data_IF_556508056524
#
_entry.id   IF_556508056524
#
_cell.length_a   1.000
_cell.length_b   1.000
_cell.length_c   1.000
_cell.angle_alpha   90.00
_cell.angle_beta   90.00
_cell.angle_gamma   90.00
#
_symmetry.space_group_name_H-M   'P 1'
#
loop_
_entity.id
_entity.type
_entity.pdbx_description
1 polymer ?
#
# COMPACT_ATOMS: atom_id res chain seq x y z
N UNK A 1 8.62 38.54 11.07
CA UNK A 1 8.93 37.18 10.22
C UNK A 1 7.83 36.40 9.59
N UNK A 2 7.18 36.15 8.30
CA UNK A 2 6.28 35.94 7.36
C UNK A 2 6.33 34.71 7.56
N UNK A 3 4.99 34.22 7.34
CA UNK A 3 4.64 32.61 7.22
C UNK A 3 5.66 31.85 5.78
N UNK A 4 5.92 32.63 5.08
CA UNK A 4 6.82 32.52 3.72
C UNK A 4 8.13 32.27 4.14
N UNK A 5 8.68 33.02 4.96
CA UNK A 5 9.97 32.83 5.48
C UNK A 5 10.16 31.44 6.74
N UNK A 6 9.61 30.98 7.04
CA UNK A 6 9.62 29.53 7.84
C UNK A 6 9.71 28.43 6.72
N UNK A 7 8.82 28.91 5.59
CA UNK A 7 8.77 27.45 4.23
C UNK A 7 10.43 27.64 3.82
N UNK A 8 11.20 28.30 4.10
CA UNK A 8 12.32 28.38 3.47
C UNK A 8 13.70 27.48 3.84
N UNK A 9 13.17 27.08 5.03
CA UNK A 9 14.82 26.38 5.73
C UNK A 9 15.21 24.94 5.27
N UNK A 10 16.09 25.10 4.49
CA UNK A 10 16.70 23.64 3.69
C UNK A 10 16.64 22.77 4.22
N UNK A 11 16.27 21.64 3.26
CA UNK A 11 15.75 20.66 3.78
C UNK A 11 17.07 19.90 4.74
N UNK A 12 16.99 19.47 5.79
CA UNK A 12 18.32 18.84 6.20
C UNK A 12 18.47 16.88 6.14
N UNK A 13 19.61 16.60 5.71
CA UNK A 13 19.83 15.48 5.52
C UNK A 13 19.60 14.14 6.90
N UNK A 14 19.14 15.39 7.94
CA UNK A 14 19.04 14.43 9.34
C UNK A 14 18.16 13.58 9.56
N UNK A 15 17.43 13.65 8.55
CA UNK A 15 16.23 12.45 8.49
C UNK A 15 16.57 11.09 7.47
N UNK A 16 17.56 11.29 6.87
CA UNK A 16 18.30 10.43 5.63
C UNK A 16 18.96 9.42 6.62
N UNK A 17 19.87 10.04 7.31
CA UNK A 17 20.69 9.60 8.78
C UNK A 17 19.97 8.71 9.55
N UNK A 18 19.00 9.41 10.11
CA UNK A 18 17.94 8.75 11.12
C UNK A 18 17.63 7.35 10.65
N UNK A 19 16.88 7.59 9.26
CA UNK A 19 16.45 6.08 8.47
C UNK A 19 17.17 5.30 8.18
N UNK A 20 18.43 5.43 7.67
CA UNK A 20 19.44 4.34 7.49
C UNK A 20 20.04 3.79 8.71
N UNK A 21 19.69 4.76 9.89
CA UNK A 21 20.63 4.17 11.65
C UNK A 21 19.20 3.24 12.14
N UNK A 22 18.05 3.59 11.56
CA UNK A 22 17.17 2.29 11.77
C UNK A 22 17.12 0.87 11.19
N UNK A 23 17.59 0.73 10.11
CA UNK A 23 18.21 -0.40 8.97
C UNK A 23 19.28 -1.01 9.75
N UNK A 24 20.35 -0.50 10.74
CA UNK A 24 21.65 -1.09 10.76
C UNK A 24 21.32 -2.17 11.73
N UNK A 25 20.63 -2.38 12.81
CA UNK A 25 20.13 -3.44 13.85
C UNK A 25 19.93 -4.59 12.98
N UNK A 26 18.44 -4.52 12.57
CA UNK A 26 18.34 -5.10 11.71
C UNK A 26 18.57 -5.67 10.80
N UNK A 27 19.82 -4.47 10.13
CA UNK A 27 20.41 -5.45 8.40
C UNK A 27 21.44 -6.12 9.44
N UNK A 28 22.18 -5.89 10.43
CA UNK A 28 23.22 -6.49 11.02
C UNK A 28 23.07 -7.99 11.18
N UNK A 29 21.89 -8.12 11.71
CA UNK A 29 21.00 -9.07 12.68
C UNK A 29 20.88 -10.42 11.49
N UNK A 30 20.20 -9.56 10.51
CA UNK A 30 20.16 -10.37 8.77
C UNK A 30 20.93 -11.07 7.95
N UNK A 31 22.17 -10.15 8.55
CA UNK A 31 23.93 -10.19 7.47
C UNK A 31 24.47 -11.32 8.84
N UNK A 32 24.14 -11.58 9.80
CA UNK A 32 24.90 -12.08 10.39
C UNK A 32 24.32 -13.69 10.62
N UNK A 33 22.73 -13.65 9.94
CA UNK A 33 22.20 -14.95 9.79
C UNK A 33 22.60 -15.45 8.95
N UNK A 34 22.55 -14.71 7.48
CA UNK A 34 23.08 -15.47 6.09
C UNK A 34 24.27 -16.07 6.02
N UNK A 35 25.09 -15.19 7.19
CA UNK A 35 26.70 -15.61 7.03
C UNK A 35 26.80 -16.45 7.59
N UNK A 36 26.45 -17.16 8.74
CA UNK A 36 26.15 -18.01 9.71
C UNK A 36 27.60 -17.29 10.82
N UNK A 37 27.52 -16.16 11.34
CA UNK A 37 28.23 -15.99 11.97
C UNK A 37 28.48 -16.49 13.39
N UNK A 38 27.36 -16.77 13.99
CA UNK A 38 26.83 -17.61 15.17
C UNK A 38 26.73 -17.04 16.16
N UNK A 39 26.46 -15.53 16.01
CA UNK A 39 25.94 -14.23 17.00
C UNK A 39 24.39 -14.93 17.59
N UNK A 40 23.83 -14.79 18.82
CA UNK A 40 23.16 -15.17 19.50
C UNK A 40 21.80 -14.32 19.01
N UNK A 41 20.83 -15.34 18.58
CA UNK A 41 19.52 -14.23 18.01
C UNK A 41 18.77 -13.79 19.15
N UNK A 42 18.01 -12.74 19.54
CA UNK A 42 17.60 -12.13 20.36
C UNK A 42 16.33 -12.70 20.16
N UNK A 43 15.12 -13.04 21.48
CA UNK A 43 14.00 -13.23 21.46
C UNK A 43 13.39 -13.06 20.25
N UNK A 44 12.09 -13.97 20.01
CA UNK A 44 11.71 -13.37 18.44
C UNK A 44 10.71 -12.20 18.85
N UNK A 45 9.97 -11.60 19.72
CA UNK A 45 9.77 -10.03 19.88
C UNK A 45 10.50 -9.08 18.94
N UNK A 46 11.64 -9.32 20.04
CA UNK A 46 13.18 -8.21 19.58
C UNK A 46 12.96 -8.53 18.13
N UNK A 47 13.43 -9.96 17.76
CA UNK A 47 13.69 -9.53 15.79
C UNK A 47 12.97 -9.17 15.54
N UNK A 48 11.65 -9.31 15.70
CA UNK A 48 10.54 -8.20 14.83
C UNK A 48 10.76 -7.45 15.21
N UNK A 49 10.75 -6.37 16.09
CA UNK A 49 11.02 -4.88 16.29
C UNK A 49 12.03 -4.25 15.12
N UNK A 50 13.75 -5.60 15.52
CA UNK A 50 14.46 -4.93 14.81
C UNK A 50 14.58 -5.22 13.23
N UNK A 51 14.39 -6.09 12.92
CA UNK A 51 13.47 -6.34 11.22
C UNK A 51 12.35 -5.33 10.95
N UNK A 52 11.32 -5.21 11.78
CA UNK A 52 10.95 -4.41 11.54
C UNK A 52 10.72 -2.32 11.03
N UNK A 53 11.76 -2.81 12.29
CA UNK A 53 12.51 -1.14 12.20
C UNK A 53 13.35 -1.01 11.01
N UNK A 54 14.13 -2.12 10.32
CA UNK A 54 14.89 -1.96 8.96
C UNK A 54 14.21 -1.89 7.87
N UNK A 55 12.72 -2.69 7.73
CA UNK A 55 11.66 -2.27 6.58
C UNK A 55 11.73 -0.82 6.89
N UNK A 56 11.05 -0.38 7.81
CA UNK A 56 10.54 0.84 8.02
C UNK A 56 11.92 2.05 7.43
N UNK A 57 13.18 1.85 8.19
CA UNK A 57 14.10 2.64 7.69
C UNK A 57 14.28 2.45 6.01
N UNK A 58 14.48 1.18 5.53
CA UNK A 58 14.70 0.89 4.45
C UNK A 58 13.39 1.71 3.19
N UNK A 59 12.97 1.65 3.83
CA UNK A 59 10.92 2.12 3.01
C UNK A 59 11.25 3.72 2.68
N UNK A 60 11.32 4.10 3.87
CA UNK A 60 11.49 5.48 4.11
C UNK A 60 12.81 5.63 2.78
N UNK A 61 14.03 5.45 3.33
CA UNK A 61 15.33 5.60 1.61
C UNK A 61 14.83 5.55 0.49
N UNK A 62 13.27 4.72 0.39
CA UNK A 62 13.32 4.48 -0.96
C UNK A 62 12.74 5.53 -1.47
N UNK A 63 11.44 5.78 -0.54
CA UNK A 63 10.15 6.61 -0.83
C UNK A 63 11.06 8.06 -1.24
N UNK A 64 11.87 8.34 -0.29
CA UNK A 64 12.52 9.66 -0.87
C UNK A 64 13.60 9.70 -2.03
N UNK A 65 14.06 8.68 -2.31
CA UNK A 65 14.79 8.26 -3.23
C UNK A 65 13.97 8.19 -5.01
N UNK A 66 12.42 7.49 -4.41
CA UNK A 66 11.45 8.15 -5.27
C UNK A 66 10.91 9.14 -5.92
N UNK A 67 10.81 9.59 -4.92
CA UNK A 67 10.67 11.31 -5.01
C UNK A 67 11.31 11.91 -5.77
N UNK A 68 12.84 12.00 -5.20
CA UNK A 68 13.94 12.66 -6.16
C UNK A 68 13.89 12.07 -7.67
N UNK A 69 13.65 11.16 -7.99
CA UNK A 69 13.95 10.58 -8.83
C UNK A 69 13.18 11.31 -10.18
N UNK A 70 12.23 11.50 -9.53
CA UNK A 70 11.07 11.93 -10.84
C UNK A 70 11.91 13.56 -11.47
N UNK A 71 12.85 13.93 -10.71
CA UNK A 71 13.28 15.25 -11.71
C UNK A 71 14.13 14.66 -12.94
N UNK A 72 14.70 13.42 -12.53
CA UNK A 72 15.88 13.27 -13.53
C UNK A 72 15.28 11.98 -14.56
N UNK A 73 13.92 11.51 -14.51
CA UNK A 73 13.27 10.53 -15.15
C UNK A 73 11.61 11.35 -15.99
N UNK A 74 12.16 10.69 -17.42
CA UNK A 74 10.67 11.36 -17.88
C UNK A 74 9.53 10.62 -17.40
N UNK A 75 8.27 11.50 -17.64
CA UNK A 75 6.91 11.20 -16.73
C UNK A 75 6.65 9.93 -16.83
N UNK A 76 6.73 9.18 -18.40
CA UNK A 76 5.99 8.37 -18.38
C UNK A 76 6.83 7.34 -17.64
N UNK A 77 8.00 7.01 -17.47
CA UNK A 77 8.99 5.91 -17.09
C UNK A 77 9.07 6.00 -15.57
N UNK A 78 8.61 7.43 -15.00
CA UNK A 78 8.49 7.66 -13.60
C UNK A 78 7.61 7.29 -12.86
N UNK A 79 6.45 7.32 -13.47
CA UNK A 79 5.27 7.26 -13.38
C UNK A 79 5.61 4.96 -13.20
N UNK A 80 5.41 4.20 -13.92
CA UNK A 80 5.60 3.33 -14.04
C UNK A 80 6.54 2.51 -12.77
N UNK A 81 8.03 3.01 -13.07
CA UNK A 81 9.62 2.60 -12.25
C UNK A 81 8.87 3.01 -10.42
N UNK A 82 8.38 4.47 -10.27
CA UNK A 82 8.00 4.39 -8.91
C UNK A 82 7.31 4.21 -8.38
N UNK A 83 6.07 3.74 -8.78
CA UNK A 83 4.90 2.53 -8.68
C UNK A 83 5.34 1.27 -7.92
N UNK A 84 6.44 0.77 -8.97
CA UNK A 84 7.21 -0.29 -8.61
C UNK A 84 7.37 -0.66 -7.70
N UNK A 85 8.81 0.67 -7.36
CA UNK A 85 9.81 1.02 -6.38
C UNK A 85 8.82 1.12 -4.81
N UNK A 86 8.23 1.86 -5.12
CA UNK A 86 7.59 2.41 -3.65
C UNK A 86 7.15 1.55 -2.59
N UNK A 87 6.45 0.34 -3.59
CA UNK A 87 5.76 -0.90 -2.80
C UNK A 87 6.99 -2.16 -3.02
N UNK A 88 8.27 -2.00 -3.03
CA UNK A 88 8.98 -2.95 -2.85
C UNK A 88 9.10 -3.77 -1.38
N UNK A 89 9.02 -2.79 -0.27
CA UNK A 89 8.71 -3.85 1.05
C UNK A 89 7.70 -4.51 1.37
N UNK A 90 6.65 -4.07 0.87
CA UNK A 90 5.41 -4.48 0.95
C UNK A 90 5.42 -6.38 -0.21
N UNK A 91 5.82 -5.89 -1.27
CA UNK A 91 6.01 -7.40 -2.03
C UNK A 91 7.33 -7.97 -1.03
N UNK A 92 8.24 -7.70 -0.93
CA UNK A 92 9.25 -8.30 -0.16
C UNK A 92 8.74 -9.63 0.81
N UNK A 93 7.54 -9.08 1.76
CA UNK A 93 7.01 -9.54 2.74
C UNK A 93 6.10 -10.48 2.49
N UNK A 94 5.06 -10.54 0.72
CA UNK A 94 4.02 -11.12 0.52
C UNK A 94 4.98 -12.53 -0.16
N UNK A 95 6.25 -11.85 -0.95
CA UNK A 95 6.77 -12.86 -1.68
C UNK A 95 7.32 -13.57 -0.78
N UNK A 96 7.59 -13.03 0.36
CA UNK A 96 8.75 -14.87 0.70
C UNK A 96 7.66 -15.56 1.93
N UNK A 97 6.25 -15.29 1.89
CA UNK A 97 5.47 -16.19 2.32
C UNK A 97 4.69 -17.03 1.00
N UNK A 98 4.15 -16.33 -0.11
CA UNK A 98 4.06 -17.27 -1.18
C UNK A 98 5.40 -17.87 -1.80
N UNK A 99 6.56 -17.62 -1.74
CA UNK A 99 7.68 -18.67 -2.18
C UNK A 99 7.72 -19.71 -1.19
N UNK A 100 7.53 -19.58 0.10
CA UNK A 100 7.18 -20.55 1.51
C UNK A 100 6.28 -21.60 1.08
N UNK A 101 5.12 -20.95 0.81
CA UNK A 101 3.90 -21.85 0.70
C UNK A 101 4.01 -22.66 -0.68
N UNK A 102 4.64 -22.09 -1.52
CA UNK A 102 5.11 -22.66 -3.17
C UNK A 102 6.01 -23.61 -2.78
N UNK A 103 6.72 -23.77 -2.31
CA UNK A 103 7.58 -24.73 -1.33
C UNK A 103 6.89 -25.87 -0.64
N UNK A 104 6.23 -25.44 0.21
CA UNK A 104 5.88 -26.37 1.46
C UNK A 104 4.67 -27.39 0.07
N UNK A 105 4.26 -26.59 -0.82
CA UNK A 105 2.97 -27.45 -1.68
C UNK A 105 3.94 -28.34 -2.33
N UNK A 106 4.80 -27.98 -2.98
CA UNK A 106 5.75 -29.41 -3.91
C UNK A 106 6.44 -30.06 -2.86
N UNK A 107 6.46 -29.67 -1.72
CA UNK A 107 7.03 -30.94 -0.81
C UNK A 107 6.51 -31.42 0.25
N UNK A 108 4.68 -30.86 0.29
CA UNK A 108 3.59 -31.65 1.14
C UNK A 108 2.89 -31.78 0.39
N UNK A 109 2.51 -32.03 -1.09
CA UNK A 109 1.51 -32.16 -1.69
C UNK A 109 0.27 -30.26 -1.73
N UNK A 110 -1.08 -30.64 -1.36
CA UNK A 110 -1.69 -29.24 -1.21
C UNK A 110 -1.84 -28.80 0.19
N UNK A 111 -0.76 -29.07 1.21
CA UNK A 111 -0.58 -28.06 2.07
C UNK A 111 0.67 -27.40 2.14
N UNK A 112 -0.24 -26.48 2.37
CA UNK A 112 1.21 -24.55 2.42
C UNK A 112 1.79 -24.98 3.85
N UNK A 113 2.26 -25.70 4.32
CA UNK A 113 2.94 -26.13 5.79
C UNK A 113 3.45 -27.57 6.31
N UNK A 114 4.20 -27.25 6.43
CA UNK A 114 5.02 -28.72 7.27
C UNK A 114 3.70 -29.93 7.92
N UNK A 115 4.06 -30.70 7.68
CA UNK A 115 2.64 -31.92 8.71
C UNK A 115 3.34 -31.87 10.17
N UNK A 116 2.10 -31.48 10.68
CA UNK A 116 2.11 -31.92 12.34
C UNK A 116 2.62 -29.83 12.64
N UNK A 117 2.55 -29.40 11.62
CA UNK A 117 2.53 -27.65 12.10
C UNK A 117 1.40 -27.16 12.50
N UNK A 118 0.80 -26.30 13.37
CA UNK A 118 -0.57 -25.99 13.75
C UNK A 118 -0.44 -24.56 13.95
N UNK A 119 0.14 -23.58 13.36
CA UNK A 119 0.37 -22.22 12.87
C UNK A 119 -0.39 -21.86 11.68
N UNK A 120 -0.15 -20.72 11.23
CA UNK A 120 -1.15 -20.29 10.48
C UNK A 120 -0.01 -20.72 8.99
N UNK A 121 -0.78 -21.29 8.11
CA UNK A 121 0.26 -21.59 6.81
C UNK A 121 0.43 -20.35 5.89
N UNK A 122 1.65 -20.75 5.22
CA UNK A 122 2.50 -19.74 4.07
C UNK A 122 1.19 -19.18 2.94
N UNK A 123 0.49 -19.87 2.74
CA UNK A 123 -0.03 -18.81 1.97
C UNK A 123 -1.61 -18.46 2.51
N UNK A 124 -2.01 -18.83 3.72
CA UNK A 124 -2.97 -17.93 4.04
C UNK A 124 -1.94 -16.69 4.72
N UNK A 125 -0.60 -16.90 5.13
CA UNK A 125 0.17 -15.52 5.39
C UNK A 125 0.26 -14.43 4.59
N UNK A 126 0.31 -15.43 2.83
CA UNK A 126 0.36 -14.18 2.04
C UNK A 126 -1.07 -13.30 1.98
N UNK A 127 -2.53 -14.22 2.16
CA UNK A 127 -3.19 -12.92 1.79
C UNK A 127 -3.45 -12.42 3.25
N UNK A 128 -2.92 -12.80 4.38
CA UNK A 128 -2.99 -11.85 5.61
C UNK A 128 -2.38 -10.61 5.44
N UNK A 129 -1.44 -10.62 5.49
CA UNK A 129 -0.28 -9.24 4.41
C UNK A 129 -0.74 -8.35 3.39
N UNK A 130 -1.57 -8.77 2.27
CA UNK A 130 -2.06 -7.99 1.58
C UNK A 130 -3.39 -7.67 1.66
N UNK A 131 -4.36 -8.60 2.35
CA UNK A 131 -5.79 -7.93 3.16
C UNK A 131 -5.04 -6.55 4.12
N UNK A 132 -4.57 -7.02 5.10
CA UNK A 132 -4.18 -6.01 5.99
C UNK A 132 -3.32 -4.96 5.20
N UNK A 133 -2.65 -4.94 4.62
CA UNK A 133 -2.41 -3.60 4.16
C UNK A 133 -3.54 -2.83 2.97
N UNK A 134 -4.32 -3.34 2.34
CA UNK A 134 -5.13 -3.02 2.13
C UNK A 134 -6.34 -2.29 2.57
N UNK A 135 -6.69 -2.95 3.61
CA UNK A 135 -7.63 -1.98 4.41
C UNK A 135 -6.85 -0.90 5.37
N UNK A 136 -5.58 -1.19 5.83
CA UNK A 136 -5.26 -0.26 7.03
C UNK A 136 -5.14 1.20 6.26
N UNK A 137 -4.67 1.03 4.41
CA UNK A 137 -4.78 2.29 3.64
C UNK A 137 -6.13 3.34 4.11
N UNK A 138 -6.86 2.31 3.55
CA UNK A 138 -8.40 3.06 3.63
C UNK A 138 -9.05 3.44 5.25
N UNK A 139 -8.69 2.76 6.23
CA UNK A 139 -9.15 2.55 7.67
C UNK A 139 -8.33 3.67 8.13
N UNK A 140 -7.35 3.68 8.10
CA UNK A 140 -6.38 4.48 8.63
C UNK A 140 -5.82 5.76 7.91
N UNK A 141 -5.27 5.76 6.83
CA UNK A 141 -4.85 6.27 6.05
C UNK A 141 -5.42 7.28 5.34
N UNK A 142 -6.50 7.36 4.70
CA UNK A 142 -7.93 8.41 4.29
C UNK A 142 -7.88 8.63 4.91
N UNK A 143 -8.51 8.25 6.30
CA UNK A 143 -9.30 8.92 7.32
C UNK A 143 -7.80 10.01 7.84
N UNK A 144 -6.81 9.43 8.17
CA UNK A 144 -5.51 10.23 8.70
C UNK A 144 -5.83 11.46 8.07
N UNK A 145 -5.67 11.51 6.72
CA UNK A 145 -5.47 12.72 5.73
C UNK A 145 -6.47 13.99 6.09
N UNK A 146 -7.93 13.07 5.95
CA UNK A 146 -9.03 14.11 6.27
C UNK A 146 -8.60 14.70 7.73
N UNK A 147 -8.81 13.95 8.10
CA UNK A 147 -8.71 14.65 9.93
C UNK A 147 -7.31 15.51 10.29
N UNK A 148 -5.87 14.98 10.09
CA UNK A 148 -4.80 16.03 9.68
C UNK A 148 -5.57 17.73 9.30
N UNK A 149 -5.99 16.90 8.43
CA UNK A 149 -6.19 18.02 7.45
C UNK A 149 -7.20 19.30 7.80
N UNK A 150 -8.48 18.60 9.12
CA UNK A 150 -9.27 19.31 9.38
C UNK A 150 -8.76 19.77 10.71
N UNK A 151 -8.05 19.17 11.48
CA UNK A 151 -7.33 20.03 12.42
C UNK A 151 -6.70 21.10 12.33
N UNK A 152 -5.80 21.05 10.96
CA UNK A 152 -4.36 22.33 10.43
C UNK A 152 -5.42 23.14 10.25
N UNK A 153 -6.79 22.80 9.59
CA UNK A 153 -7.32 24.55 8.67
C UNK A 153 -8.09 24.92 10.27
N UNK A 154 -8.84 24.18 11.57
CA UNK A 154 -9.33 25.00 12.23
C UNK A 154 -8.26 25.35 13.33
N UNK A 155 -7.07 24.87 13.59
CA UNK A 155 -5.87 25.65 14.13
C UNK A 155 -6.00 26.70 13.19
N UNK A 156 -5.75 27.41 12.03
CA UNK A 156 -6.02 28.60 10.89
C UNK A 156 -6.98 29.41 10.96
N UNK A 157 -7.89 29.46 12.17
CA UNK A 157 -9.54 29.81 12.16
C UNK A 157 -10.28 29.54 10.28
N UNK A 158 -9.91 28.32 9.51
CA UNK A 158 -10.73 27.94 8.79
C UNK A 158 -11.33 26.96 9.35
N UNK A 159 -12.80 27.20 8.27
CA UNK A 159 -13.75 26.46 8.55
C UNK A 159 -14.18 25.13 7.42
N UNK A 160 -13.61 24.31 6.96
CA UNK A 160 -13.39 23.42 5.71
C UNK A 160 -13.87 21.92 6.71
N UNK A 161 -15.42 21.13 6.25
CA UNK A 161 -15.85 19.86 6.10
C UNK A 161 -15.24 18.83 5.52
N UNK A 162 -13.74 18.95 4.96
CA UNK A 162 -13.56 17.89 3.78
C UNK A 162 -12.33 18.13 2.75
N UNK A 163 -12.10 17.25 2.24
CA UNK A 163 -10.95 17.73 1.15
C UNK A 163 -11.57 17.06 -0.47
N UNK A 164 -11.53 17.71 -1.51
CA UNK A 164 -11.87 17.79 -2.33
C UNK A 164 -10.38 17.60 -2.94
N UNK A 165 -10.90 16.55 -4.70
CA UNK A 165 -10.19 16.09 -5.35
C UNK A 165 -10.30 16.79 -6.98
N UNK A 166 -8.97 17.28 -7.42
CA UNK A 166 -9.12 17.32 -8.94
C UNK A 166 -9.57 16.21 -9.86
N UNK A 167 -10.74 16.85 -10.42
CA UNK A 167 -11.48 15.85 -11.80
C UNK A 167 -10.36 14.94 -12.41
N UNK A 168 -9.35 14.78 -12.48
CA UNK A 168 -8.27 14.13 -12.97
C UNK A 168 -8.11 13.01 -12.26
N UNK A 169 -8.61 13.11 -11.06
CA UNK A 169 -8.24 11.52 -9.79
C UNK A 169 -9.55 10.85 -10.01
N UNK A 170 -10.32 10.76 -11.26
CA UNK A 170 -11.65 10.03 -11.75
C UNK A 170 -10.81 8.77 -12.30
N UNK A 171 -9.22 8.86 -12.78
CA UNK A 171 -8.46 8.25 -13.29
C UNK A 171 -8.53 7.01 -12.42
N UNK A 172 -7.75 6.92 -11.65
CA UNK A 172 -7.42 6.42 -10.17
C UNK A 172 -8.51 5.94 -9.39
N UNK A 173 -10.08 6.22 -9.36
CA UNK A 173 -10.81 5.65 -9.13
C UNK A 173 -11.77 4.75 -10.13
N UNK A 174 -11.46 5.17 -11.39
CA UNK A 174 -11.74 4.80 -12.23
C UNK A 174 -11.69 3.02 -12.30
N UNK A 175 -9.68 2.98 -12.70
CA UNK A 175 -9.19 1.77 -12.32
C UNK A 175 -9.60 1.17 -10.98
N UNK A 176 -9.43 1.63 -9.86
CA UNK A 176 -9.29 0.98 -8.71
C UNK A 176 -11.09 0.48 -8.37
N UNK A 177 -12.17 1.37 -8.67
CA UNK A 177 -13.31 0.57 -9.06
C UNK A 177 -13.54 -0.70 -10.12
N UNK A 178 -12.32 -0.46 -11.34
CA UNK A 178 -12.60 -1.93 -11.89
C UNK A 178 -11.60 -2.84 -11.36
N UNK A 179 -10.50 -2.99 -10.76
CA UNK A 179 -9.35 -3.80 -9.90
C UNK A 179 -10.95 -4.14 -8.85
N UNK A 180 -11.44 -3.27 -8.16
CA UNK A 180 -12.56 -3.96 -6.42
C UNK A 180 -13.42 -4.77 -7.31
N UNK A 181 -13.77 -4.46 -8.61
CA UNK A 181 -15.44 -5.41 -9.12
C UNK A 181 -14.52 -6.61 -9.58
N UNK A 182 -13.50 -6.91 -9.91
CA UNK A 182 -13.16 -7.98 -10.68
C UNK A 182 -12.70 -8.54 -9.16
N UNK A 183 -11.65 -8.40 -8.16
CA UNK A 183 -11.54 -8.45 -6.91
C UNK A 183 -12.71 -9.35 -6.06
N UNK A 184 -14.16 -8.98 -5.86
CA UNK A 184 -14.72 -9.36 -5.42
C UNK A 184 -15.47 -10.93 -5.95
N UNK A 185 -14.97 -11.09 -7.18
CA UNK A 185 -14.91 -12.86 -7.45
C UNK A 185 -13.77 -13.36 -6.90
N UNK A 186 -13.07 -12.79 -5.98
CA UNK A 186 -12.45 -13.99 -5.87
C UNK A 186 -12.06 -14.86 -4.70
N UNK A 187 -13.24 -14.49 -3.57
CA UNK A 187 -13.34 -15.04 -2.60
C UNK A 187 -14.71 -16.19 -2.85
N UNK A 188 -15.10 -16.07 -4.13
CA UNK A 188 -16.10 -17.41 -5.09
C UNK A 188 -14.97 -18.72 -5.54
N UNK A 189 -13.67 -18.03 -5.35
CA UNK A 189 -12.77 -19.42 -5.54
C UNK A 189 -12.02 -19.99 -4.56
N UNK A 190 -11.53 -20.84 -4.60
CA UNK A 190 -10.23 -21.71 -3.71
C UNK A 190 -9.16 -21.46 -4.25
N UNK A 191 -8.69 -20.57 -4.89
CA UNK A 191 -7.13 -20.46 -5.42
C UNK A 191 -7.33 -19.05 -5.80
N UNK A 192 -6.45 -18.03 -5.90
CA UNK A 192 -6.15 -17.09 -7.10
C UNK A 192 -5.40 -17.98 -8.03
N UNK A 193 -5.47 -17.54 -9.15
CA UNK A 193 -4.80 -18.33 -10.08
C UNK A 193 -4.25 -17.34 -11.16
N UNK A 194 -3.28 -18.34 -12.09
CA UNK A 194 -2.32 -17.07 -12.86
C UNK A 194 -3.23 -16.64 -13.87
N UNK A 195 -4.71 -16.86 -14.11
CA UNK A 195 -5.77 -15.95 -15.07
C UNK A 195 -6.08 -14.95 -14.15
N UNK A 196 -6.53 -14.96 -12.73
CA UNK A 196 -6.53 -13.80 -12.04
C UNK A 196 -5.49 -12.90 -11.96
N UNK A 197 -4.01 -13.32 -12.09
CA UNK A 197 -2.71 -12.26 -12.13
C UNK A 197 -2.99 -11.74 -13.61
N UNK A 198 -2.86 -12.40 -14.46
CA UNK A 198 -3.13 -12.11 -15.75
C UNK A 198 -4.35 -10.59 -16.22
N UNK A 199 -5.09 -10.82 -15.75
CA UNK A 199 -6.45 -9.86 -15.53
C UNK A 199 -6.08 -8.40 -14.75
N UNK A 200 -5.21 -8.94 -13.59
CA UNK A 200 -4.92 -7.60 -12.44
C UNK A 200 -3.76 -6.77 -13.02
N UNK A 201 -3.14 -7.54 -13.33
CA UNK A 201 -1.58 -6.85 -14.03
C UNK A 201 -1.99 -6.51 -15.54
N UNK A 202 -2.72 -6.50 -15.75
CA UNK A 202 -3.55 -6.01 -17.43
C UNK A 202 -4.40 -4.85 -16.53
N UNK A 203 -4.72 -5.35 -15.71
CA UNK A 203 -5.47 -3.80 -15.07
C UNK A 203 -4.60 -2.46 -14.47
N UNK A 204 -3.49 -2.92 -14.04
CA UNK A 204 -2.52 -2.51 -13.52
C UNK A 204 -1.79 -1.35 -14.61
N UNK A 205 -1.08 -1.98 -16.09
CA UNK A 205 -1.05 -1.93 -17.07
C UNK A 205 -1.62 -0.88 -18.29
N UNK A 206 -2.72 -1.42 -17.80
CA UNK A 206 -3.63 -0.43 -18.65
C UNK A 206 -3.98 1.07 -17.67
N UNK A 207 -3.75 1.12 -16.52
CA UNK A 207 -4.17 1.96 -15.51
C UNK A 207 -2.84 3.18 -16.11
N UNK A 208 -1.62 2.60 -15.72
CA UNK A 208 -0.19 2.85 -15.82
C UNK A 208 0.23 3.54 -17.24
N UNK A 209 -0.70 2.91 -18.63
CA UNK A 209 -0.58 3.43 -19.80
C UNK A 209 -1.63 4.52 -19.40
N UNK A 210 -2.66 4.77 -19.20
CA UNK A 210 -3.92 6.03 -19.13
C UNK A 210 -3.13 7.31 -18.47
N UNK A 211 -2.23 7.41 -17.13
CA UNK A 211 -1.64 8.29 -16.34
C UNK A 211 -0.64 8.49 -17.02
N UNK A 212 0.21 7.75 -17.93
CA UNK A 212 1.10 8.51 -18.63
C UNK A 212 0.86 9.33 -19.34
N UNK A 213 -0.44 9.29 -19.71
CA UNK A 213 -1.19 10.24 -20.61
C UNK A 213 -1.20 12.03 -20.14
N UNK A 214 -1.10 12.05 -18.37
CA UNK A 214 -1.30 13.42 -17.94
C UNK A 214 -0.10 13.98 -18.24
N UNK A 215 -0.64 15.49 -18.30
CA UNK A 215 0.52 16.56 -18.63
C UNK A 215 1.83 15.64 -17.11
N UNK A 216 2.85 16.57 -17.35
CA UNK A 216 4.05 16.53 -16.31
C UNK A 216 3.90 17.19 -15.57
N UNK A 217 3.37 17.02 -14.36
CA UNK A 217 3.49 18.11 -13.07
C UNK A 217 5.75 17.86 -12.80
N UNK A 218 5.30 19.17 -11.97
CA UNK A 218 6.96 19.73 -11.19
C UNK A 218 6.43 18.70 -10.06
N UNK A 219 7.26 17.75 -9.64
CA UNK A 219 7.22 17.00 -8.30
C UNK A 219 7.36 18.10 -7.35
N UNK A 220 6.53 17.45 -6.67
CA UNK A 220 6.73 18.43 -5.35
C UNK A 220 7.37 17.72 -4.33
N UNK A 221 8.33 18.15 -4.50
CA UNK A 221 9.45 17.54 -2.95
C UNK A 221 9.26 18.19 -1.53
N UNK A 222 8.79 17.32 -0.80
CA UNK A 222 9.49 17.51 0.76
C UNK A 222 10.50 16.69 1.15
N UNK A 223 10.65 17.51 2.68
CA UNK A 223 11.84 16.56 3.33
C UNK A 223 12.73 16.54 2.68
N UNK A 224 13.45 15.31 2.94
CA UNK A 224 14.55 14.53 2.84
C UNK A 224 14.55 14.68 0.81
N UNK A 225 13.66 14.56 0.26
CA UNK A 225 13.35 14.23 -0.85
C UNK A 225 13.67 15.69 -1.52
N UNK A 226 13.21 17.03 -1.02
CA UNK A 226 13.38 18.31 -1.53
C UNK A 226 15.04 18.75 -1.58
N UNK A 227 15.81 17.77 -0.57
CA UNK A 227 17.09 18.28 -0.31
C UNK A 227 17.78 17.36 -1.62
N UNK A 228 17.50 16.06 -1.83
CA UNK A 228 17.85 15.37 -2.62
C UNK A 228 17.93 15.93 -3.90
N UNK A 229 16.49 16.44 -4.39
CA UNK A 229 16.38 17.16 -5.60
C UNK A 229 17.23 18.72 -5.56
N UNK A 230 17.79 19.30 -4.82
CA UNK A 230 18.41 20.05 -4.78
C UNK A 230 19.81 19.73 -5.32
N UNK A 231 20.37 18.25 -5.40
CA UNK A 231 21.96 18.39 -5.51
C UNK A 231 21.95 18.39 -7.04
N UNK A 232 23.13 18.78 -7.50
CA UNK A 232 23.78 18.71 -8.65
C UNK A 232 23.61 17.30 -9.59
N UNK A 233 22.95 17.29 -10.29
CA UNK A 233 22.53 16.22 -11.55
C UNK A 233 23.32 15.13 -11.15
N UNK A 234 24.75 14.79 -11.55
CA UNK A 234 25.65 13.87 -10.87
C UNK A 234 25.67 13.24 -9.98
N UNK A 235 25.57 14.48 -8.87
CA UNK A 235 25.60 13.88 -7.43
C UNK A 235 24.26 12.96 -6.73
N UNK A 236 23.04 13.67 -7.32
CA UNK A 236 21.49 13.81 -7.29
C UNK A 236 21.45 11.48 -7.68
N UNK A 237 21.87 11.32 -8.73
CA UNK A 237 21.30 10.67 -9.58
C UNK A 237 22.16 8.99 -9.36
N UNK A 238 23.44 9.99 -8.72
CA UNK A 238 24.47 8.54 -7.49
C UNK A 238 23.89 8.39 -6.31
N UNK A 239 23.41 9.71 -5.38
CA UNK A 239 22.98 9.41 -4.57
C UNK A 239 21.86 8.44 -4.15
N UNK A 240 20.19 8.96 -5.15
CA UNK A 240 19.33 8.33 -5.48
C UNK A 240 19.40 6.84 -5.80
N UNK A 241 20.13 6.87 -6.68
CA UNK A 241 20.56 5.26 -7.17
C UNK A 241 21.27 4.30 -5.88
N UNK A 242 22.24 5.06 -4.99
CA UNK A 242 22.40 4.17 -4.09
C UNK A 242 22.02 4.00 -2.67
N UNK A 243 21.22 5.05 -2.50
CA UNK A 243 19.47 4.69 -1.81
C UNK A 243 18.78 3.61 -2.32
N UNK A 244 18.39 3.61 -3.71
CA UNK A 244 18.11 2.31 -3.98
C UNK A 244 18.63 0.99 -4.25
N UNK A 245 19.58 0.91 -4.05
CA UNK A 245 20.50 -0.68 -4.68
C UNK A 245 20.50 -0.56 -2.82
N UNK A 246 20.49 0.32 -1.54
CA UNK A 246 21.03 0.41 -0.31
C UNK A 246 19.79 0.00 -0.17
N UNK A 247 18.52 0.72 -0.05
CA UNK A 247 17.36 0.08 0.68
C UNK A 247 16.84 -1.37 -0.08
N UNK A 248 16.54 -1.27 -1.10
CA UNK A 248 16.56 -3.19 -2.02
C UNK A 248 17.06 -4.01 -1.27
N UNK A 249 18.55 -3.87 -1.19
CA UNK A 249 19.49 -5.09 -0.48
C UNK A 249 19.14 -5.33 0.94
N UNK A 250 18.65 -4.36 1.92
CA UNK A 250 18.03 -4.26 3.23
C UNK A 250 16.80 -5.05 3.66
N UNK A 251 15.76 -4.87 2.66
CA UNK A 251 14.39 -4.54 2.65
C UNK A 251 14.85 -6.88 2.02
N UNK A 252 15.27 -6.93 0.82
CA UNK A 252 15.48 -8.43 0.96
C UNK A 252 16.40 -9.29 1.92
N UNK A 253 17.55 -8.83 2.53
CA UNK A 253 18.21 -9.51 3.49
C UNK A 253 17.41 -9.30 4.84
N UNK A 254 16.36 -8.83 5.06
CA UNK A 254 15.68 -8.74 6.54
C UNK A 254 14.26 -9.16 6.06
N UNK A 255 13.84 -9.08 4.42
CA UNK A 255 12.20 -9.51 4.75
C UNK A 255 11.74 -11.30 5.11
N UNK A 256 13.00 -12.25 4.62
CA UNK A 256 12.22 -13.13 4.97
C UNK A 256 12.53 -13.96 6.85
N UNK A 257 13.39 -13.06 7.39
CA UNK A 257 13.82 -13.13 9.05
C UNK A 257 12.67 -12.31 9.80
N UNK A 258 12.07 -11.20 8.92
CA UNK A 258 11.27 -10.52 9.11
C UNK A 258 10.03 -11.58 9.34
N UNK A 259 9.78 -11.91 8.53
CA UNK A 259 7.95 -13.05 7.80
C UNK A 259 8.10 -14.04 9.14
N UNK A 260 9.37 -14.69 9.60
CA UNK A 260 9.45 -15.57 10.36
C UNK A 260 9.52 -15.19 11.79
N UNK A 261 10.07 -14.00 12.29
CA UNK A 261 10.24 -13.62 13.58
C UNK A 261 8.69 -13.04 13.93
N UNK A 262 7.79 -12.83 13.14
CA UNK A 262 6.19 -12.52 13.21
C UNK A 262 5.63 -13.60 13.56
N UNK A 263 5.73 -15.35 12.76
CA UNK A 263 5.40 -16.21 13.18
C UNK A 263 5.51 -16.66 14.73
N UNK A 264 6.84 -16.57 14.90
CA UNK A 264 7.34 -17.11 16.23
C UNK A 264 6.92 -16.20 17.28
N UNK A 265 7.18 -15.22 17.02
CA UNK A 265 6.35 -13.93 17.79
C UNK A 265 5.04 -14.22 18.25
N UNK A 266 4.24 -14.24 17.50
CA UNK A 266 2.73 -15.33 17.42
C UNK A 266 2.76 -16.29 18.39
N UNK A 267 3.23 -17.24 18.00
CA UNK A 267 4.07 -18.60 19.18
C UNK A 267 4.43 -18.13 20.89
N UNK A 268 5.00 -17.30 20.52
CA UNK A 268 5.69 -16.94 21.66
C UNK A 268 4.28 -16.12 22.46
N UNK A 269 4.00 -14.99 21.84
CA UNK A 269 3.00 -14.30 22.91
C UNK A 269 1.53 -14.64 22.97
N UNK A 270 1.01 -16.23 22.68
CA UNK A 270 -0.04 -16.94 22.25
C UNK A 270 -1.06 -15.94 21.32
N UNK A 271 -0.67 -15.01 20.38
CA UNK A 271 -1.30 -14.15 19.47
C UNK A 271 -0.93 -14.88 18.09
N UNK A 272 -2.98 -15.01 17.76
CA UNK A 272 -2.52 -15.71 15.69
C UNK A 272 -1.49 -15.35 15.40
N UNK A 273 -0.46 -15.62 14.75
CA UNK A 273 0.22 -15.67 13.50
C UNK A 273 -0.24 -15.20 12.33
N UNK A 274 -1.29 -15.36 11.85
CA UNK A 274 -2.21 -14.53 10.77
C UNK A 274 -2.13 -12.89 11.47
N UNK A 275 -3.12 -12.71 12.35
CA UNK A 275 -3.16 -11.51 12.95
C UNK A 275 -1.81 -10.78 13.23
N UNK A 276 -0.83 -10.88 13.53
CA UNK A 276 0.44 -10.68 13.29
C UNK A 276 0.96 -9.90 12.06
N UNK A 277 0.82 -10.90 11.29
CA UNK A 277 1.14 -10.38 9.45
C UNK A 277 0.30 -9.87 9.40
N UNK A 278 -0.94 -9.83 9.30
CA UNK A 278 -2.20 -8.57 8.92
C UNK A 278 -1.57 -7.71 9.65
N UNK A 279 -1.25 -7.03 10.45
CA UNK A 279 -1.35 -5.81 10.66
C UNK A 279 0.24 -5.17 11.17
N UNK A 280 1.05 -5.79 11.69
CA UNK A 280 2.70 -5.47 11.94
C UNK A 280 2.87 -5.59 10.63
N UNK A 281 3.07 -6.59 9.80
CA UNK A 281 3.84 -6.09 8.85
C UNK A 281 3.48 -4.91 7.62
N UNK A 282 2.21 -5.10 7.45
CA UNK A 282 1.92 -4.07 6.45
C UNK A 282 2.14 -2.12 7.69
N UNK A 283 2.04 -2.25 8.87
CA UNK A 283 2.28 -1.27 9.17
C UNK A 283 3.63 -0.74 9.02
N UNK A 284 4.69 -1.65 9.10
CA UNK A 284 5.87 -1.99 8.83
C UNK A 284 6.41 -1.09 7.32
N UNK A 285 5.28 -1.34 6.16
CA UNK A 285 5.88 -1.67 4.95
C UNK A 285 5.24 -0.13 4.42
N UNK A 286 4.09 0.38 4.94
CA UNK A 286 2.89 0.90 4.52
C UNK A 286 3.41 2.49 5.55
N UNK A 287 4.30 2.63 6.44
CA UNK A 287 4.51 3.93 7.30
C UNK A 287 5.27 4.93 6.26
N UNK A 288 6.04 4.58 5.70
CA UNK A 288 6.43 6.00 4.69
C UNK A 288 5.33 6.42 3.97
N UNK A 289 4.35 5.79 3.19
CA UNK A 289 3.22 6.50 2.81
C UNK A 289 2.02 7.28 3.36
N UNK A 290 2.24 6.43 4.60
CA UNK A 290 1.27 7.27 5.10
C UNK A 290 1.81 7.97 6.12
N UNK A 291 3.21 8.08 6.40
CA UNK A 291 4.00 9.71 6.64
C UNK A 291 4.04 10.89 5.37
N UNK A 292 4.31 10.67 4.58
CA UNK A 292 4.47 11.66 3.71
C UNK A 292 2.95 11.85 3.22
N UNK A 293 1.79 11.02 3.25
CA UNK A 293 0.51 11.64 2.44
C UNK A 293 -0.34 12.33 4.53
N UNK A 294 0.33 12.41 5.60
CA UNK A 294 -0.10 12.64 6.72
C UNK A 294 0.43 14.31 6.59
N UNK A 295 2.25 14.62 6.12
CA UNK A 295 3.07 15.43 6.09
C UNK A 295 2.81 16.20 4.97
N UNK A 296 1.68 16.18 4.08
CA UNK A 296 1.02 16.40 2.62
C UNK A 296 0.01 17.18 2.97
N UNK A 297 -0.91 16.22 3.94
CA UNK A 297 -2.40 16.72 4.52
C UNK A 297 -1.83 18.21 5.43
N UNK A 298 -1.07 17.67 6.35
CA UNK A 298 -0.44 18.62 7.71
C UNK A 298 -0.51 20.34 6.74
N UNK A 299 0.57 20.10 5.51
CA UNK A 299 0.72 21.54 4.68
C UNK A 299 0.05 21.38 3.97
N UNK A 300 -1.69 21.28 3.75
CA UNK A 300 -3.15 21.46 3.45
C UNK A 300 -2.78 21.27 1.78
N UNK A 301 -1.49 20.70 1.47
CA UNK A 301 -1.83 19.65 -0.06
C UNK A 301 -2.66 18.56 -0.06
N UNK A 302 -3.51 18.71 0.28
CA UNK A 302 -5.07 17.77 0.66
C UNK A 302 -5.32 16.56 -0.87
N UNK A 303 -5.09 17.48 -1.92
CA UNK A 303 -5.33 16.46 -3.17
C UNK A 303 -4.19 15.51 -3.13
N UNK A 304 -2.78 16.00 -3.24
CA UNK A 304 -2.26 15.40 -3.28
C UNK A 304 -2.04 14.35 -2.28
N UNK A 305 -1.91 14.70 -0.88
CA UNK A 305 -1.78 13.56 0.06
C UNK A 305 -2.96 12.46 -0.11
N UNK A 306 -4.19 12.61 -0.35
CA UNK A 306 -5.16 11.63 -0.64
C UNK A 306 -4.80 10.56 -2.09
N UNK A 307 -4.46 11.52 -2.81
CA UNK A 307 -4.18 11.05 -4.01
C UNK A 307 -2.87 9.96 -4.09
N UNK A 308 -2.22 9.97 -3.28
CA UNK A 308 -1.04 9.29 -3.16
C UNK A 308 -1.47 7.94 -2.52
N UNK A 309 -2.28 7.79 -1.28
CA UNK A 309 -3.19 6.94 -0.96
C UNK A 309 -3.70 5.99 -1.88
N UNK A 310 -4.56 6.50 -2.59
CA UNK A 310 -5.41 5.97 -3.70
C UNK A 310 -4.60 5.09 -4.91
N UNK A 311 -3.54 6.22 -5.23
CA UNK A 311 -3.18 5.35 -6.26
C UNK A 311 -2.48 4.52 -5.60
N UNK A 312 -1.57 4.35 -4.42
CA UNK A 312 -1.19 2.75 -3.65
C UNK A 312 -2.02 1.97 -3.27
N UNK A 313 -3.27 2.45 -3.52
CA UNK A 313 -4.41 1.44 -2.95
C UNK A 313 -4.97 0.65 -4.46
N UNK A 314 -4.71 1.47 -6.03
CA UNK A 314 -4.79 0.71 -7.03
C UNK A 314 -3.97 -0.58 -7.52
N UNK A 315 -2.45 0.47 -7.11
CA UNK A 315 -1.39 -1.05 -7.16
C UNK A 315 -1.39 -1.81 -6.40
N UNK A 316 -1.92 -1.63 -4.94
CA UNK A 316 -1.94 -2.81 -4.26
C UNK A 316 -3.54 -4.59 -4.74
N UNK A 317 -4.43 -3.38 -4.87
CA UNK A 317 -5.27 -4.50 -5.14
C UNK A 317 -5.08 -5.07 -7.30
N UNK A 318 -4.04 -4.77 -7.80
CA UNK A 318 -3.79 -5.10 -9.05
C UNK A 318 -2.21 -5.44 -9.42
N UNK A 319 -1.45 -5.18 -9.43
CA UNK A 319 -0.04 -5.26 -9.51
C UNK A 319 0.46 -6.79 -8.08
N UNK A 320 0.57 -6.02 -6.50
CA UNK A 320 0.51 -6.48 -5.69
C UNK A 320 -0.24 -8.15 -5.75
N UNK A 321 -1.34 -7.99 -5.53
CA UNK A 321 -2.58 -9.44 -5.95
C UNK A 321 -2.40 -10.40 -7.22
N UNK A 322 -1.79 -9.51 -8.14
CA UNK A 322 -1.71 -10.17 -9.10
C UNK A 322 -0.25 -10.80 -9.19
N UNK A 323 0.56 -10.27 -8.61
CA UNK A 323 1.93 -10.86 -9.03
C UNK A 323 2.06 -12.43 -7.92
N UNK A 324 1.18 -12.49 -6.63
CA UNK A 324 1.76 -13.82 -5.31
C UNK A 324 1.22 -15.13 -6.12
N UNK A 325 0.12 -14.90 -7.18
CA UNK A 325 0.03 -16.20 -7.44
C UNK A 325 1.10 -16.78 -8.92
N UNK A 326 2.16 -15.80 -9.18
CA UNK A 326 3.27 -16.24 -9.99
C UNK A 326 4.09 -16.34 -9.29
N UNK A 327 4.38 -15.83 -8.45
CA UNK A 327 5.62 -15.78 -7.43
C UNK A 327 5.73 -18.06 -6.83
N UNK A 328 4.48 -18.07 -6.25
CA UNK A 328 3.77 -19.16 -5.51
C UNK A 328 3.53 -20.33 -7.28
N UNK A 329 3.51 -20.06 -7.97
CA UNK A 329 3.55 -20.69 -9.40
C UNK A 329 5.28 -21.24 -9.33
N UNK A 330 6.07 -20.10 -9.58
CA UNK A 330 7.49 -20.16 -9.49
C UNK A 330 8.18 -21.44 -8.63
N UNK A 331 7.79 -21.22 -7.47
CA UNK A 331 7.91 -22.00 -6.24
C UNK A 331 7.48 -23.49 -6.33
N UNK A 332 6.24 -23.64 -6.39
CA UNK A 332 5.65 -25.04 -6.44
C UNK A 332 5.59 -25.71 -7.76
N UNK A 333 6.02 -25.27 -8.62
CA UNK A 333 6.19 -26.02 -10.26
C UNK A 333 4.41 -25.81 -10.77
N UNK A 334 3.45 -25.30 -9.91
CA UNK A 334 2.23 -26.01 -10.54
C UNK A 334 1.78 -24.87 -10.63
N UNK A 335 0.31 -24.74 -11.87
CA UNK A 335 -0.43 -24.09 -12.31
C UNK A 335 -1.36 -23.95 -11.78
N UNK A 336 -1.15 -24.59 -10.34
CA UNK A 336 -3.51 -24.95 -9.56
C UNK A 336 -3.29 -23.26 -8.62
N UNK A 337 -2.61 -22.45 -8.70
CA UNK A 337 -2.95 -20.68 -7.83
C UNK A 337 -2.69 -21.21 -6.44
N UNK A 338 -2.57 -20.13 -6.22
CA UNK A 338 -2.29 -19.74 -4.54
C UNK A 338 -3.79 -20.26 -4.21
N UNK A 339 -3.74 -21.34 -3.04
CA UNK A 339 -4.41 -21.68 -2.36
C UNK A 339 -5.30 -20.70 -1.25
N UNK A 340 -6.62 -20.91 -0.84
CA UNK A 340 -7.34 -19.74 0.07
C UNK A 340 -8.17 -20.45 0.44
N UNK A 341 -8.07 -20.82 2.01
CA UNK A 341 -8.64 -21.42 2.76
C UNK A 341 -10.39 -20.34 3.24
N UNK A 342 -10.85 -21.05 4.06
CA UNK A 342 -12.38 -20.32 4.37
C UNK A 342 -12.14 -18.75 4.95
N UNK A 343 -10.91 -18.68 5.72
CA UNK A 343 -10.72 -17.41 6.41
C UNK A 343 -10.13 -16.38 5.46
N UNK A 344 -9.03 -16.76 4.97
CA UNK A 344 -8.62 -15.65 3.87
C UNK A 344 -9.17 -15.01 2.71
N UNK A 345 -10.04 -16.40 2.26
CA UNK A 345 -11.37 -16.02 1.22
C UNK A 345 -12.49 -15.07 2.24
N UNK A 346 -12.52 -14.90 3.35
CA UNK A 346 -13.28 -14.05 4.04
C UNK A 346 -12.98 -12.81 3.79
N UNK A 347 -11.37 -12.87 4.54
CA UNK A 347 -10.73 -11.70 4.71
C UNK A 347 -11.02 -10.81 3.51
N UNK A 348 -10.25 -11.37 2.34
CA UNK A 348 -10.57 -10.69 0.71
C UNK A 348 -11.80 -10.46 0.38
N UNK A 349 -13.17 -10.95 0.68
CA UNK A 349 -14.28 -10.73 0.60
C UNK A 349 -14.39 -9.07 1.61
N UNK A 350 -14.17 -9.11 3.02
CA UNK A 350 -14.01 -8.06 3.53
C UNK A 350 -13.47 -7.16 3.69
N UNK A 351 -12.20 -7.04 2.63
CA UNK A 351 -11.48 -6.09 2.29
C UNK A 351 -11.73 -5.64 1.05
N UNK A 352 -12.45 -6.43 0.15
CA UNK A 352 -13.58 -5.80 -1.41
C UNK A 352 -14.30 -4.93 -1.08
N UNK A 353 -15.32 -5.44 -0.21
CA UNK A 353 -16.44 -4.79 0.43
C UNK A 353 -15.84 -3.70 1.18
N UNK A 354 -14.94 -3.61 1.86
CA UNK A 354 -14.66 -2.13 2.28
C UNK A 354 -14.27 -1.37 0.97
N UNK A 355 -13.43 -1.53 0.02
CA UNK A 355 -12.54 -1.08 -0.88
C UNK A 355 -14.06 -0.38 -1.58
N UNK A 356 -15.33 -1.40 -1.56
CA UNK A 356 -16.90 -0.81 -2.48
C UNK A 356 -17.14 0.67 -1.93
N UNK A 357 -17.43 0.04 -0.42
CA UNK A 357 -17.88 1.25 0.56
C UNK A 357 -17.06 2.17 0.45
N UNK A 358 -15.78 2.65 0.52
CA UNK A 358 -15.08 3.68 0.27
C UNK A 358 -15.14 4.80 -1.01
N UNK A 359 -14.97 3.74 -2.47
CA UNK A 359 -15.02 4.32 -3.51
C UNK A 359 -16.46 4.41 -3.49
N UNK A 360 -17.73 4.28 -3.01
CA UNK A 360 -18.56 5.15 -2.89
C UNK A 360 -18.98 6.29 -2.27
N UNK A 361 -18.17 6.36 -1.36
CA UNK A 361 -18.12 7.42 -0.71
C UNK A 361 -17.13 8.26 -1.61
N UNK A 362 -16.19 8.40 -2.24
CA UNK A 362 -15.51 9.13 -2.71
C UNK A 362 -15.46 9.04 -3.86
N UNK A 363 -17.02 8.77 -4.52
CA UNK A 363 -17.16 9.05 -6.14
C UNK A 363 -16.98 10.49 -6.90
N UNK A 364 -17.83 11.74 -5.49
CA UNK A 364 -18.12 12.76 -5.82
C UNK A 364 -16.78 13.72 -5.87
N UNK A 365 -15.64 13.03 -5.83
CA UNK A 365 -14.16 13.62 -5.03
C UNK A 365 -14.08 14.70 -4.12
N UNK A 366 -15.30 13.80 -3.39
CA UNK A 366 -14.87 14.37 -2.12
C UNK A 366 -15.00 13.57 -1.14
N UNK A 367 -13.80 13.88 0.51
CA UNK A 367 -14.33 13.26 1.56
C UNK A 367 -14.18 13.74 2.64
N UNK A 368 -15.55 13.87 2.97
CA UNK A 368 -16.11 14.58 4.28
C UNK A 368 -15.31 14.11 5.48
N UNK A 369 -15.57 15.07 6.78
CA UNK A 369 -14.56 14.61 7.96
C UNK A 369 -16.08 14.04 8.14
N UNK A 370 -16.93 13.66 8.31
CA UNK A 370 -18.21 12.91 8.52
C UNK A 370 -17.66 11.42 8.06
N UNK A 371 -17.27 11.05 6.47
CA UNK A 371 -17.29 10.17 5.94
C UNK A 371 -15.70 9.38 6.51
N UNK A 372 -14.84 10.26 6.49
CA UNK A 372 -13.30 9.69 7.05
C UNK A 372 -14.15 9.41 8.77
N UNK A 373 -14.09 10.03 9.14
CA UNK A 373 -14.74 9.24 10.59
C UNK A 373 -15.08 8.19 10.37
N UNK A 374 -16.45 7.75 9.38
CA UNK A 374 -17.46 6.78 9.14
C UNK A 374 -16.43 5.65 8.83
N UNK A 375 -15.52 5.85 7.88
CA UNK A 375 -14.21 4.78 7.26
C UNK A 375 -13.11 4.00 8.61
N UNK A 376 -12.46 5.18 9.71
CA UNK A 376 -12.06 5.03 10.47
C UNK A 376 -13.12 4.31 11.96
N UNK A 377 -14.28 4.53 11.95
CA UNK A 377 -14.77 4.04 13.23
C UNK A 377 -15.39 2.79 12.69
N UNK A 378 -15.82 2.51 11.30
CA UNK A 378 -16.09 0.97 11.03
C UNK A 378 -14.98 0.14 10.87
N UNK A 379 -13.43 0.82 10.66
CA UNK A 379 -12.61 -0.30 10.90
C UNK A 379 -12.22 -0.19 11.86
N UNK A 380 -12.38 0.45 12.59
CA UNK A 380 -11.84 0.27 14.33
C UNK A 380 -12.81 -1.05 14.92
N UNK A 381 -14.09 -0.58 14.62
CA UNK A 381 -15.38 -1.15 15.38
C UNK A 381 -14.95 -3.10 15.01
N UNK A 382 -15.11 -3.20 13.49
CA UNK A 382 -14.70 -4.44 12.94
C UNK A 382 -13.57 -5.12 13.65
N UNK A 383 -12.57 -4.20 13.86
CA UNK A 383 -11.00 -5.19 14.10
C UNK A 383 -11.37 -5.42 15.86
N UNK A 384 -12.30 -4.81 16.66
CA UNK A 384 -12.57 -4.77 18.39
C UNK A 384 -13.47 -5.80 17.93
N UNK A 385 -14.52 -5.93 17.12
CA UNK A 385 -15.78 -7.17 17.59
C UNK A 385 -14.58 -7.78 16.75
N UNK A 386 -13.69 -8.51 16.41
CA UNK A 386 -12.88 -9.34 15.89
C UNK A 386 -12.40 -10.00 17.22
N UNK A 387 -11.47 -9.02 17.72
CA UNK A 387 -10.67 -9.24 18.96
C UNK A 387 -11.70 -10.09 19.72
N UNK A 388 -13.18 -9.61 19.96
CA UNK A 388 -13.88 -10.42 21.22
C UNK A 388 -14.71 -11.62 20.51
N UNK A 389 -14.75 -11.56 19.65
CA UNK A 389 -15.61 -12.89 18.69
C UNK A 389 -14.79 -14.08 19.19
N UNK A 390 -15.31 -15.01 19.28
CA UNK A 390 -15.32 -16.08 19.63
C UNK A 390 -14.59 -17.31 18.43
N UNK A 391 -13.00 -17.95 18.25
CA UNK A 391 -13.19 -18.57 17.12
C UNK A 391 -14.00 -19.33 16.36
N UNK A 392 -15.13 -20.04 16.54
CA UNK A 392 -16.14 -20.34 16.16
C UNK A 392 -17.40 -19.73 15.26
N UNK A 393 -17.25 -18.18 15.91
CA UNK A 393 -17.62 -17.26 14.91
C UNK A 393 -17.20 -15.94 13.91
N UNK A 394 -16.02 -16.43 14.02
CA UNK A 394 -15.09 -15.52 13.47
C UNK A 394 -15.68 -15.44 12.08
N UNK A 395 -15.89 -16.55 11.56
CA UNK A 395 -16.39 -16.64 10.01
C UNK A 395 -17.50 -15.85 9.89
N UNK A 396 -18.52 -16.14 10.44
CA UNK A 396 -19.92 -15.52 10.65
C UNK A 396 -19.42 -14.00 10.80
N UNK A 397 -18.67 -12.98 11.98
CA UNK A 397 -18.83 -11.94 12.02
C UNK A 397 -18.16 -11.25 10.62
N UNK A 398 -16.98 -11.97 9.85
CA UNK A 398 -16.85 -11.66 9.08
C UNK A 398 -17.30 -11.47 7.83
N UNK A 399 -18.15 -12.57 7.52
CA UNK A 399 -18.96 -11.95 6.36
C UNK A 399 -20.38 -10.96 6.89
N UNK A 400 -20.82 -10.94 8.12
CA UNK A 400 -21.70 -10.14 8.48
C UNK A 400 -21.17 -8.23 8.05
N UNK A 401 -20.10 -8.29 8.51
CA UNK A 401 -19.34 -7.55 7.92
C UNK A 401 -19.14 -6.65 7.16
N UNK A 402 -18.45 -7.74 6.05
CA UNK A 402 -18.45 -7.80 4.68
C UNK A 402 -19.90 -7.43 3.82
N UNK A 403 -21.05 -7.76 4.99
CA UNK A 403 -22.48 -7.70 3.80
C UNK A 403 -22.94 -6.49 4.24
N UNK A 404 -22.52 -5.72 5.30
CA UNK A 404 -23.17 -5.00 6.12
C UNK A 404 -22.14 -3.42 5.07
N UNK A 405 -20.51 -3.44 4.74
CA UNK A 405 -19.95 -2.95 3.99
C UNK A 405 -20.94 -2.56 2.86
N UNK A 406 -20.90 -4.10 2.04
CA UNK A 406 -21.52 -3.89 0.60
C UNK A 406 -23.11 -3.23 0.51
N UNK A 407 -24.14 -3.60 1.40
CA UNK A 407 -25.42 -3.35 1.53
C UNK A 407 -25.26 -1.54 1.11
N UNK A 408 -24.37 -1.19 2.52
CA UNK A 408 -24.01 0.61 2.29
C UNK A 408 -23.09 1.17 1.01
N UNK A 409 -22.27 0.89 0.56
CA UNK A 409 -21.53 0.76 -0.90
C UNK A 409 -22.87 0.77 -1.77
N UNK A 410 -23.42 -0.27 -1.52
CA UNK A 410 -24.64 -0.01 -3.01
C UNK A 410 -25.31 0.49 -2.91
N UNK A 411 -26.29 1.14 -1.92
CA UNK A 411 -26.73 2.26 -1.56
C UNK A 411 -26.33 3.58 -1.66
N UNK A 412 -25.35 3.51 -1.44
CA UNK A 412 -24.72 5.06 -2.09
C UNK A 412 -24.51 4.87 -3.42
N UNK A 413 -24.04 3.85 -4.09
CA UNK A 413 -23.69 3.53 -5.90
C UNK A 413 -25.06 4.16 -6.52
N UNK A 414 -25.96 3.08 -5.49
CA UNK A 414 -27.11 3.60 -6.73
C UNK A 414 -27.53 5.01 -6.38
N UNK A 415 -27.64 5.53 -5.25
CA UNK A 415 -28.28 7.22 -5.03
C UNK A 415 -27.32 7.77 -5.74
N UNK A 416 -26.02 7.58 -6.05
CA UNK A 416 -25.37 8.57 -7.15
C UNK A 416 -24.80 7.59 -8.30
N UNK A 417 -25.85 6.99 -9.06
CA UNK A 417 -25.56 6.22 -10.33
C UNK A 417 -25.56 7.24 -11.49
N UNK A 418 -25.48 8.35 -11.44
CA UNK A 418 -25.16 9.93 -12.50
C UNK A 418 -24.00 10.09 -12.71
N UNK A 419 -23.63 9.94 -11.20
CA UNK A 419 -21.89 10.67 -10.67
C UNK A 419 -20.71 9.63 -10.88
N UNK A 420 -21.29 8.42 -10.79
CA UNK A 420 -20.65 7.34 -11.06
C UNK A 420 -20.63 7.07 -12.58
N UNK A 421 -21.41 7.05 -13.45
CA UNK A 421 -21.28 7.53 -14.99
C UNK A 421 -20.09 8.16 -15.42
N UNK A 422 -20.30 9.63 -14.54
CA UNK A 422 -19.64 10.63 -14.91
C UNK A 422 -18.11 9.88 -14.80
N UNK A 423 -17.76 10.25 -13.72
CA UNK A 423 -16.48 9.27 -13.44
C UNK A 423 -15.81 8.43 -13.53
N UNK A 424 -16.87 7.11 -14.44
CA UNK A 424 -16.15 6.22 -14.86
C UNK A 424 -16.08 6.62 -16.27
N UNK A 425 -16.73 7.47 -17.24
CA UNK A 425 -16.30 8.19 -18.09
C UNK A 425 -14.81 8.92 -18.47
N UNK A 426 -14.78 9.26 -17.35
CA UNK A 426 -13.80 10.39 -16.50
C UNK A 426 -12.50 9.69 -16.83
N UNK A 427 -12.74 8.48 -15.85
CA UNK A 427 -11.19 7.80 -15.65
C UNK A 427 -10.79 7.37 -16.95
N UNK A 428 -11.74 6.65 -17.71
CA UNK A 428 -11.65 5.83 -18.94
C UNK A 428 -11.26 6.36 -20.62
N UNK A 429 -12.46 7.69 -20.31
CA UNK A 429 -12.22 7.94 -21.85
C UNK A 429 -11.80 8.95 -22.15
N UNK A 430 -12.31 10.40 -21.25
CA UNK A 430 -11.96 11.79 -21.11
C UNK A 430 -10.60 12.28 -21.10
N UNK A 431 -10.27 12.69 -22.00
CA UNK A 431 -9.00 13.20 -22.41
C UNK A 431 -8.45 14.24 -21.03
N UNK A 432 -6.86 14.50 -20.81
CA UNK A 432 -6.39 14.86 -19.48
C UNK A 432 -6.57 16.27 -19.79
N UNK A 433 -6.85 17.03 -21.07
CA UNK A 433 -6.79 18.39 -21.40
C UNK A 433 -8.24 19.10 -20.99
N UNK A 434 -9.07 18.00 -20.89
CA UNK A 434 -10.34 18.35 -20.14
C UNK A 434 -10.61 18.05 -18.88
N UNK A 435 -10.16 16.70 -18.32
CA UNK A 435 -9.98 16.58 -17.38
C UNK A 435 -9.23 18.34 -15.89
N UNK A 436 -8.08 18.69 -16.38
CA UNK A 436 -7.63 19.41 -15.73
C UNK A 436 -7.10 20.72 -16.83
N UNK A 437 -7.89 21.42 -17.12
CA UNK A 437 -8.29 22.49 -18.19
C UNK A 437 -7.17 24.29 -18.02
N UNK A 438 -6.78 24.03 -16.26
CA UNK A 438 -6.15 25.03 -15.77
C UNK A 438 -4.39 24.95 -15.69
N UNK A 439 -4.21 23.52 -16.75
CA UNK A 439 -2.16 22.57 -16.71
C UNK A 439 -2.08 23.90 -17.79
N UNK A 440 -0.73 24.58 -18.36
CA UNK A 440 -0.56 25.11 -19.44
C UNK A 440 0.35 23.81 -19.87
N UNK A 441 -0.47 23.15 -21.35
CA UNK A 441 0.32 22.49 -21.97
C UNK A 441 1.61 22.83 -22.52
N UNK A 442 2.43 21.97 -21.89
CA UNK A 442 3.93 22.08 -21.93
C UNK A 442 4.24 22.40 -23.92
N UNK A 443 5.20 23.25 -24.13
CA UNK A 443 5.26 24.33 -25.75
C UNK A 443 6.16 22.41 -26.41
N UNK A 444 6.24 21.84 -25.87
CA UNK A 444 7.11 20.48 -26.88
C UNK A 444 6.17 19.75 -27.72
N UNK A 445 5.34 20.23 -27.78
CA UNK A 445 4.21 19.71 -28.72
C UNK A 445 4.04 20.41 -30.06
N UNK A 446 4.06 21.84 -29.69
CA UNK A 446 3.97 22.61 -30.97
C UNK A 446 4.71 22.54 -31.61
N UNK A 447 5.84 21.97 -32.26
CA UNK A 447 6.52 22.23 -33.37
C UNK A 447 6.91 20.33 -33.89
N UNK A 448 6.09 19.95 -33.82
CA UNK A 448 6.06 18.28 -34.10
C UNK A 448 5.37 18.41 -35.40
#
# INVERSE_FOLDING_TARGET
MSAEERSSRPARPGHLVSATLLTIPGGLLGLSGLLHLGVPAPAPPVQTLLYGLAVVGAAFLLGWAAEAAQIDVSASLAIGALALVAVLPEYAVGFVFAWKGGNDVERYGESCQPPGDTGADNCSLVLANMTGANRLLIGVGWAMVVLVAWWRWRSRGERRDGIVLGRSKSVELGYLALACAYSLTLPLKQSVTLIDAAVLVAIFVAYVLRISRAPAEEPDLIGPAAWLGGLPRRARRRTVGGLFAFAAIVILLVAEHFAESLKETGAQLGVSEFVLVQWVAPLASEAPELLVAGLFAWRLKTDAALTTLVSSKVNQWTLLVGTLPVVFALASGSLGGLPMDSQPRQEVLLTAAQTVFALAILVNLELSVREALALFGLFWAQFLIGAFVPASAHGVELIAVSAAYLVAGLVLIIRNLGVWRERLRDGFRTPYEILDPDEPISEAEAHG
#
